data_IF_361371933847
#
_entry.id   IF_361371933847
#
_cell.length_a   1.000
_cell.length_b   1.000
_cell.length_c   1.000
_cell.angle_alpha   90.00
_cell.angle_beta   90.00
_cell.angle_gamma   90.00
#
_symmetry.space_group_name_H-M   'P 1'
#
loop_
_entity.id
_entity.type
_entity.pdbx_description
1 polymer ?
#
# COMPACT_ATOMS: atom_id res chain seq x y z
N UNK A 1 8.54 -15.25 14.26
CA UNK A 1 9.86 -13.86 14.40
C UNK A 1 8.83 -13.47 12.92
N UNK A 2 8.51 -12.29 13.29
CA UNK A 2 8.56 -11.05 12.57
C UNK A 2 9.78 -10.90 10.90
N UNK A 3 9.84 -10.85 10.12
CA UNK A 3 10.25 -10.76 9.04
C UNK A 3 10.44 -9.73 8.07
N UNK A 4 11.28 -8.53 7.99
CA UNK A 4 11.68 -7.79 7.75
C UNK A 4 11.61 -7.44 6.09
N UNK A 5 10.62 -6.77 5.86
CA UNK A 5 9.71 -6.44 4.33
C UNK A 5 10.75 -4.45 3.77
N UNK A 6 10.92 -4.82 2.53
CA UNK A 6 11.28 -3.69 2.19
C UNK A 6 9.60 -2.77 1.12
N UNK A 7 9.45 -1.92 1.72
CA UNK A 7 8.41 -1.67 1.31
C UNK A 7 8.32 -1.30 -0.42
N UNK A 8 9.11 -1.30 -1.00
CA UNK A 8 9.45 -1.31 -2.41
C UNK A 8 8.95 -2.66 -3.13
N UNK A 9 9.38 -3.75 -2.00
CA UNK A 9 9.21 -5.31 -2.52
C UNK A 9 7.05 -6.02 -1.92
N UNK A 10 6.39 -4.69 -1.01
CA UNK A 10 5.45 -5.25 -0.78
C UNK A 10 4.13 -4.60 -2.24
N UNK A 11 3.64 -6.32 -2.14
CA UNK A 11 2.59 -6.26 -3.77
C UNK A 11 1.59 -6.63 -2.95
N UNK A 12 0.75 -6.60 -3.68
CA UNK A 12 -0.49 -7.66 -3.27
C UNK A 12 -1.44 -7.30 -2.39
N UNK A 13 -2.24 -8.31 -1.04
CA UNK A 13 -2.58 -8.29 -0.15
C UNK A 13 -1.68 -7.86 0.91
N UNK A 14 -0.52 -7.96 1.11
CA UNK A 14 0.70 -7.61 1.77
C UNK A 14 0.63 -5.89 1.44
N UNK A 15 0.84 -5.40 0.15
CA UNK A 15 0.67 -4.14 0.15
C UNK A 15 -1.04 -3.43 0.27
N UNK A 16 -1.65 -4.08 0.26
CA UNK A 16 -2.96 -3.46 0.52
C UNK A 16 -3.46 -3.63 2.48
N UNK A 17 -2.57 -4.37 2.71
CA UNK A 17 -2.79 -4.37 4.44
C UNK A 17 -1.81 -3.45 4.97
N UNK A 18 -0.56 -3.29 4.63
CA UNK A 18 0.18 -2.35 5.00
C UNK A 18 -0.98 -0.70 4.86
N UNK A 19 -1.52 -0.90 3.44
CA UNK A 19 -2.02 0.74 3.11
C UNK A 19 -3.24 0.96 4.11
N UNK A 20 -4.39 0.39 4.29
CA UNK A 20 -5.00 0.23 5.23
C UNK A 20 -4.74 0.23 6.70
N UNK A 21 -3.82 -0.27 7.17
CA UNK A 21 -2.80 0.57 8.77
C UNK A 21 -2.17 1.76 8.37
N UNK A 22 -1.92 2.08 7.12
CA UNK A 22 -1.32 3.94 6.93
C UNK A 22 -2.38 4.70 7.05
N UNK A 23 -3.50 4.06 6.95
CA UNK A 23 -4.88 4.70 7.00
C UNK A 23 -5.63 5.00 7.95
N UNK A 24 -5.59 3.99 8.98
CA UNK A 24 -6.11 3.83 10.11
C UNK A 24 -6.68 2.72 10.81
N UNK A 25 -6.33 2.46 9.95
CA UNK A 25 -7.47 0.90 10.18
C UNK A 25 -6.61 -0.38 10.85
N UNK A 26 -6.60 -0.48 12.11
CA UNK A 26 -6.15 -1.10 13.46
C UNK A 26 -5.87 -2.88 12.57
N UNK A 27 -4.92 -3.58 13.06
CA UNK A 27 -4.46 -4.90 12.77
C UNK A 27 -5.63 -6.18 12.68
N UNK A 28 -6.08 -5.65 13.73
CA UNK A 28 -7.16 -6.70 14.48
C UNK A 28 -8.65 -6.60 13.71
N UNK A 29 -8.75 -5.76 12.51
CA UNK A 29 -9.88 -5.30 11.79
C UNK A 29 -9.14 -5.97 10.28
N UNK A 30 -8.10 -6.19 10.65
CA UNK A 30 -7.62 -6.96 9.14
C UNK A 30 -7.48 -8.28 8.66
N UNK A 31 -7.52 -8.85 7.83
CA UNK A 31 -7.55 -10.24 7.70
C UNK A 31 -6.72 -10.41 6.01
N UNK A 32 -5.67 -11.10 5.95
CA UNK A 32 -5.38 -11.72 4.61
C UNK A 32 -5.35 -13.13 4.75
N UNK A 33 -6.64 -13.22 3.26
CA UNK A 33 -7.26 -14.67 3.34
C UNK A 33 -6.34 -15.04 2.11
N UNK A 34 -6.82 -16.44 1.48
CA UNK A 34 -6.92 -16.72 0.00
C UNK A 34 -8.27 -16.90 -0.29
N UNK A 35 -8.62 -16.15 -1.42
CA UNK A 35 -9.19 -15.99 -2.52
C UNK A 35 -9.80 -17.18 -2.98
N UNK A 36 -11.17 -17.17 -2.79
CA UNK A 36 -12.02 -18.69 -3.11
C UNK A 36 -11.84 -19.07 -4.45
N UNK A 37 -11.09 -19.81 -5.55
CA UNK A 37 -11.45 -20.51 -6.11
C UNK A 37 -10.46 -20.25 -6.74
N UNK A 38 -9.24 -19.15 -7.09
CA UNK A 38 -8.11 -18.39 -7.20
C UNK A 38 -6.62 -18.12 -6.76
N UNK A 39 -7.05 -18.92 -5.81
CA UNK A 39 -5.32 -18.86 -5.04
C UNK A 39 -5.10 -17.84 -4.69
N UNK A 40 -5.37 -16.70 -4.69
CA UNK A 40 -4.81 -15.15 -5.06
C UNK A 40 -5.06 -14.61 -3.62
N UNK A 41 -3.96 -14.21 -3.00
CA UNK A 41 -3.85 -13.59 -1.35
C UNK A 41 -5.14 -12.15 -1.69
N UNK A 42 -5.73 -11.69 -1.01
CA UNK A 42 -6.58 -10.51 -0.29
C UNK A 42 -7.06 -10.51 0.89
N UNK A 43 -6.63 -8.77 0.90
CA UNK A 43 -6.84 -8.07 2.36
C UNK A 43 -8.19 -7.67 2.44
N UNK A 44 -8.67 -8.23 3.49
CA UNK A 44 -10.25 -8.39 4.01
C UNK A 44 -10.08 -6.70 5.07
N UNK A 45 -10.91 -6.04 4.98
CA UNK A 45 -11.45 -5.08 5.99
C UNK A 45 -12.88 -5.64 7.30
N UNK A 46 -12.50 -5.82 8.04
CA UNK A 46 -13.47 -6.07 8.79
C UNK A 46 -13.62 -5.07 9.95
N UNK A 47 -13.67 -3.73 9.75
CA UNK A 47 -13.79 -2.63 10.36
C UNK A 47 -15.64 -1.99 10.17
N UNK A 48 -16.31 -2.76 9.30
CA UNK A 48 -17.82 -2.25 8.93
C UNK A 48 -18.29 -3.73 9.16
N UNK A 49 -20.00 -3.74 9.57
CA UNK A 49 -20.79 -5.19 9.63
C UNK A 49 -20.37 -5.91 8.56
N UNK A 50 -19.68 -5.96 7.59
CA UNK A 50 -19.89 -6.40 6.36
C UNK A 50 -18.69 -6.42 5.90
N UNK A 51 -17.62 -7.58 6.10
CA UNK A 51 -16.33 -7.97 5.67
C UNK A 51 -16.26 -7.07 4.42
N UNK A 52 -15.46 -6.43 4.08
CA UNK A 52 -15.48 -5.80 2.50
C UNK A 52 -13.79 -6.31 2.15
N UNK A 53 -13.64 -6.63 0.66
CA UNK A 53 -12.08 -6.59 -0.05
C UNK A 53 -11.61 -5.10 0.05
N UNK A 54 -10.45 -4.84 0.39
CA UNK A 54 -9.53 -4.12 0.36
C UNK A 54 -8.33 -4.23 -0.12
N UNK A 55 -8.78 -3.79 -2.20
CA UNK A 55 -7.45 -3.96 -2.62
C UNK A 55 -6.53 -2.24 -3.49
N UNK A 56 -6.65 -1.62 -2.94
CA UNK A 56 -6.41 -0.44 -3.11
C UNK A 56 -5.15 -0.28 -4.37
N UNK A 57 -3.84 -1.11 -4.20
CA UNK A 57 -2.99 -1.24 -5.45
C UNK A 57 -3.79 -2.30 -6.76
N UNK A 58 -4.42 -2.52 -6.95
CA UNK A 58 -5.43 -3.54 -7.70
C UNK A 58 -6.59 -2.51 -8.39
N UNK A 59 -7.25 -2.01 -7.59
CA UNK A 59 -8.65 -1.40 -7.35
C UNK A 59 -8.83 0.28 -7.61
N UNK A 60 -8.98 1.13 -8.46
CA UNK A 60 -9.09 2.18 -9.04
C UNK A 60 -10.35 2.79 -7.95
N UNK A 61 -11.25 2.24 -7.87
CA UNK A 61 -12.84 2.68 -7.24
C UNK A 61 -12.22 2.76 -5.07
N UNK A 62 -11.18 2.36 -5.11
CA UNK A 62 -10.56 2.21 -3.66
C UNK A 62 -9.34 3.16 -3.69
N UNK A 63 -8.16 2.97 -4.28
CA UNK A 63 -6.89 3.23 -4.72
C UNK A 63 -7.42 4.68 -4.93
N UNK A 64 -7.99 5.42 -5.76
CA UNK A 64 -8.06 6.52 -6.61
C UNK A 64 -8.14 7.56 -5.19
N UNK A 65 -9.35 7.58 -4.31
CA UNK A 65 -9.63 8.50 -3.16
C UNK A 65 -8.93 8.19 -2.67
N UNK A 66 -8.03 7.29 -1.91
CA UNK A 66 -6.70 7.30 -1.10
C UNK A 66 -5.99 8.15 -1.51
N UNK A 67 -5.56 8.08 -2.94
CA UNK A 67 -4.08 9.06 -3.93
C UNK A 67 -4.70 10.50 -3.75
N UNK A 68 -6.61 10.72 -3.31
CA UNK A 68 -6.62 12.17 -3.51
C UNK A 68 -6.67 12.84 -2.36
N UNK A 69 -6.95 11.87 -1.36
CA UNK A 69 -6.93 11.96 0.15
C UNK A 69 -5.65 12.55 1.08
N UNK A 70 -4.62 11.81 0.57
CA UNK A 70 -3.36 11.62 1.18
C UNK A 70 -2.08 12.53 -0.14
N UNK A 71 -2.97 13.04 -1.09
CA UNK A 71 -2.00 14.10 -2.02
C UNK A 71 -0.85 13.80 -2.50
N UNK A 72 -0.67 12.54 -3.09
CA UNK A 72 0.04 12.16 -3.75
C UNK A 72 0.44 12.53 -5.24
N UNK A 73 1.59 13.09 -5.55
CA UNK A 73 2.13 13.28 -7.44
C UNK A 73 2.89 11.88 -7.46
N UNK A 74 2.29 11.76 -8.61
CA UNK A 74 2.18 10.10 -9.45
C UNK A 74 2.63 10.95 -10.56
N UNK A 75 3.87 10.00 -11.46
CA UNK A 75 3.88 10.04 -12.81
C UNK A 75 5.04 9.19 -13.38
N UNK A 76 4.75 8.89 -14.89
CA UNK A 76 5.28 7.93 -15.42
C UNK A 76 6.89 8.12 -14.99
N UNK A 77 7.70 7.16 -14.54
CA UNK A 77 9.27 7.04 -14.43
C UNK A 77 9.56 6.67 -15.51
N UNK A 78 10.92 7.51 -15.73
CA UNK A 78 11.72 7.19 -17.19
C UNK A 78 12.69 6.12 -16.89
N UNK A 79 11.97 5.33 -17.57
CA UNK A 79 13.05 4.09 -18.00
C UNK A 79 12.24 2.94 -17.13
N UNK A 80 12.56 1.87 -16.73
CA UNK A 80 12.17 0.31 -16.62
C UNK A 80 11.42 0.14 -15.15
N UNK A 81 11.36 1.26 -14.35
CA UNK A 81 10.79 1.27 -13.21
C UNK A 81 9.03 1.33 -13.30
N UNK A 82 8.32 1.64 -14.38
CA UNK A 82 6.99 1.92 -15.35
C UNK A 82 6.97 3.26 -14.50
N UNK A 83 6.58 3.60 -13.01
CA UNK A 83 5.64 4.76 -12.50
C UNK A 83 6.62 5.11 -11.25
N UNK A 84 6.35 6.26 -10.86
CA UNK A 84 6.33 6.60 -9.69
C UNK A 84 6.10 7.33 -9.01
N UNK A 85 5.99 7.14 -7.49
CA UNK A 85 4.54 8.30 -6.89
C UNK A 85 5.69 8.95 -5.87
N UNK A 86 5.39 9.82 -5.03
CA UNK A 86 5.93 10.35 -4.11
C UNK A 86 5.02 11.33 -3.22
N UNK A 87 5.30 11.68 -1.79
CA UNK A 87 4.40 12.49 -0.68
C UNK A 87 5.45 13.77 -0.66
N UNK A 88 4.57 14.83 -0.87
CA UNK A 88 5.77 15.73 -0.14
C UNK A 88 5.36 16.22 1.79
N UNK A 89 5.91 15.77 2.31
CA UNK A 89 6.14 15.82 3.91
C UNK A 89 6.43 17.24 4.26
N UNK A 90 5.88 17.80 4.83
CA UNK A 90 6.10 18.85 5.24
C UNK A 90 7.37 19.28 5.87
N UNK A 91 7.97 19.90 5.83
CA UNK A 91 9.36 20.45 6.41
C UNK A 91 9.92 20.41 7.60
N UNK A 92 11.11 19.92 7.66
CA UNK A 92 12.62 19.63 7.40
C UNK A 92 13.17 18.59 6.53
N UNK A 93 12.01 17.54 5.87
CA UNK A 93 12.77 16.60 5.19
C UNK A 93 12.86 16.77 4.01
N UNK A 94 14.25 16.47 3.64
CA UNK A 94 15.04 16.64 2.24
C UNK A 94 14.00 15.86 1.42
N UNK A 95 13.98 16.42 0.12
CA UNK A 95 13.01 15.88 -1.43
C UNK A 95 12.47 14.22 -0.96
N UNK A 96 10.78 13.88 -1.47
CA UNK A 96 10.67 12.95 -0.89
C UNK A 96 11.24 11.75 -1.95
N UNK A 97 11.37 10.54 -1.16
CA UNK A 97 11.91 9.47 -1.90
C UNK A 97 10.90 9.10 -2.31
N UNK A 98 10.82 8.91 -3.88
CA UNK A 98 10.00 8.30 -5.01
C UNK A 98 9.83 6.84 -4.88
N UNK A 99 8.69 6.10 -4.25
CA UNK A 99 8.37 5.00 -4.60
C UNK A 99 7.68 4.30 -5.99
N UNK A 100 8.35 3.50 -6.75
CA UNK A 100 8.25 2.86 -7.69
C UNK A 100 7.57 1.58 -7.76
N UNK A 101 6.55 1.47 -8.77
CA UNK A 101 6.25 0.50 -9.51
C UNK A 101 5.13 -0.23 -10.81
N UNK A 102 5.23 -0.90 -11.20
CA UNK A 102 4.77 -1.41 -12.37
C UNK A 102 3.61 -0.86 -12.64
N UNK A 103 2.69 -0.78 -11.83
CA UNK A 103 1.57 0.05 -11.63
C UNK A 103 1.58 1.61 -11.09
N UNK A 104 0.58 2.67 -11.98
CA UNK A 104 0.24 3.78 -10.55
C UNK A 104 -0.24 3.47 -9.87
N UNK A 105 -1.26 2.34 -9.13
CA UNK A 105 -1.74 2.22 -8.11
C UNK A 105 -0.50 1.53 -6.86
N UNK A 106 0.06 0.67 -7.44
CA UNK A 106 1.24 0.01 -6.58
C UNK A 106 1.97 1.08 -6.57
N UNK A 107 2.43 1.73 -7.37
CA UNK A 107 3.62 2.95 -6.60
C UNK A 107 2.79 3.84 -5.80
N UNK A 108 2.02 4.74 -6.12
CA UNK A 108 1.18 5.09 -5.31
C UNK A 108 0.95 4.67 -3.57
N UNK A 109 0.29 3.32 -3.58
CA UNK A 109 0.48 2.95 -2.54
C UNK A 109 1.30 2.54 -1.54
N UNK A 110 2.32 2.15 -2.14
CA UNK A 110 3.67 2.20 -1.64
C UNK A 110 4.59 3.13 -0.86
N UNK A 111 4.24 4.19 -1.62
CA UNK A 111 4.47 6.01 -1.01
C UNK A 111 3.02 6.10 0.24
N UNK A 112 2.41 5.35 0.00
CA UNK A 112 1.51 5.66 1.31
C UNK A 112 2.12 4.73 2.49
N UNK A 113 1.98 4.11 2.39
CA UNK A 113 2.94 3.31 3.35
C UNK A 113 4.39 3.57 3.91
N UNK A 114 5.13 4.00 3.00
CA UNK A 114 6.56 4.82 3.11
C UNK A 114 6.15 6.09 4.04
N UNK A 115 4.82 6.59 3.68
CA UNK A 115 4.70 7.97 4.57
C UNK A 115 4.78 7.69 5.87
N UNK A 116 4.32 6.82 6.21
CA UNK A 116 4.20 6.29 7.85
C UNK A 116 5.12 5.78 8.47
N UNK A 117 5.35 4.28 7.57
CA UNK A 117 6.25 3.59 8.23
C UNK A 117 7.59 3.62 7.83
N UNK A 118 8.49 4.46 6.81
CA UNK A 118 9.48 4.37 6.01
C UNK A 118 9.93 2.93 5.05
N UNK A 119 10.78 2.84 4.86
CA UNK A 119 11.23 1.80 4.10
C UNK A 119 11.29 0.30 4.52
N UNK A 120 10.91 0.44 6.02
CA UNK A 120 10.96 -1.39 6.31
C UNK A 120 9.41 -1.62 6.89
N UNK A 121 9.25 -2.34 6.83
CA UNK A 121 7.51 -2.90 8.11
C UNK A 121 7.99 -4.49 7.55
N UNK A 122 7.49 -5.37 8.93
CA UNK A 122 7.44 -6.43 9.74
C UNK A 122 6.19 -7.10 9.58
N UNK A 123 6.77 -8.40 8.59
CA UNK A 123 5.20 -8.90 8.39
C UNK A 123 5.54 -10.85 9.65
N UNK A 124 4.73 -10.83 9.93
CA UNK A 124 4.62 -11.63 11.21
C UNK A 124 4.48 -13.16 10.36
N UNK A 125 5.41 -13.98 11.03
CA UNK A 125 5.09 -15.65 10.36
C UNK A 125 4.21 -16.41 10.35
N UNK A 126 3.20 -16.14 9.19
CA UNK A 126 2.17 -17.06 8.26
C UNK A 126 1.96 -18.19 9.39
#
# INVERSE_FOLDING_TARGET
>A
MDSPILVVNLLGADLDYWVARAHGTPAEQLRIETGQGTHSRICIDLSAPIPARFDPSTNWDVGGPIIKAVKIGLAPATGVHGWHAFMIRRWPRVAPEAMFGPTPLIASMRACVESVYGDIVYISGR
#
